data_IF_316765027820
#
_entry.id   IF_316765027820
#
_cell.length_a   1.000
_cell.length_b   1.000
_cell.length_c   1.000
_cell.angle_alpha   90.00
_cell.angle_beta   90.00
_cell.angle_gamma   90.00
#
_symmetry.space_group_name_H-M   'P 1'
#
loop_
_entity.id
_entity.type
_entity.pdbx_description
1 polymer ?
#
# COMPACT_ATOMS: atom_id res chain seq x y z
N UNK A 1 -55.89 5.89 29.54
CA UNK A 1 -54.09 5.73 29.96
C UNK A 1 -53.89 6.11 28.40
N UNK A 2 -53.67 7.44 27.84
CA UNK A 2 -52.37 7.76 26.52
C UNK A 2 -53.45 7.46 25.25
N UNK A 3 -53.64 8.00 24.16
CA UNK A 3 -52.78 9.95 24.11
C UNK A 3 -51.68 9.76 23.46
N UNK A 4 -51.17 10.17 21.86
CA UNK A 4 -52.02 10.67 21.05
C UNK A 4 -50.49 10.95 19.91
N UNK A 5 -51.14 10.40 18.61
CA UNK A 5 -51.20 10.95 17.05
C UNK A 5 -49.97 11.78 17.04
N UNK A 6 -49.36 11.76 15.82
CA UNK A 6 -49.18 12.38 14.75
C UNK A 6 -49.44 13.49 14.54
N UNK A 7 -48.94 14.74 13.82
CA UNK A 7 -48.84 14.37 12.56
C UNK A 7 -47.51 15.44 12.15
N UNK A 8 -47.26 15.30 10.77
CA UNK A 8 -46.61 16.19 9.69
C UNK A 8 -46.25 17.64 9.40
N UNK A 9 -45.28 18.27 9.11
CA UNK A 9 -44.89 19.75 8.95
C UNK A 9 -43.91 19.83 7.48
N UNK A 10 -44.52 20.58 6.96
CA UNK A 10 -44.14 21.14 5.37
C UNK A 10 -43.65 22.37 5.27
N UNK A 11 -43.02 22.43 4.21
CA UNK A 11 -42.58 24.02 3.81
C UNK A 11 -40.78 24.92 4.16
N UNK A 12 -40.09 25.76 3.84
CA UNK A 12 -40.24 26.11 2.37
C UNK A 12 -39.02 26.88 1.73
N UNK A 13 -38.52 26.53 0.19
CA UNK A 13 -37.83 27.25 -0.24
C UNK A 13 -37.38 29.14 -0.04
N UNK A 14 -36.39 29.40 -0.79
CA UNK A 14 -35.84 30.58 -0.78
C UNK A 14 -34.99 31.04 0.45
N UNK A 15 -34.34 32.00 -0.20
CA UNK A 15 -33.93 32.97 -1.21
C UNK A 15 -32.23 33.25 -1.82
N UNK A 16 -31.76 33.54 -2.91
CA UNK A 16 -30.61 33.78 -3.28
C UNK A 16 -30.30 35.14 -3.45
N UNK A 17 -29.33 36.18 -3.46
CA UNK A 17 -28.87 37.10 -4.00
C UNK A 17 -27.35 36.60 -4.57
N UNK A 18 -26.76 37.19 -5.35
CA UNK A 18 -25.80 37.07 -6.23
C UNK A 18 -25.01 38.72 -5.82
N UNK A 19 -23.86 38.62 -5.76
CA UNK A 19 -23.20 39.93 -5.89
C UNK A 19 -21.74 39.85 -6.19
N UNK A 20 -21.03 40.51 -6.95
CA UNK A 20 -19.89 39.78 -7.29
C UNK A 20 -18.82 41.07 -6.74
N UNK A 21 -17.22 40.64 -7.00
CA UNK A 21 -16.16 41.35 -7.06
C UNK A 21 -15.71 41.75 -5.46
N UNK A 22 -14.76 41.59 -5.14
CA UNK A 22 -13.24 42.07 -5.06
C UNK A 22 -11.54 41.23 -4.67
N UNK A 23 -10.90 41.54 -5.92
CA UNK A 23 -9.47 41.16 -5.47
C UNK A 23 -9.11 41.79 -4.21
N UNK A 24 -8.23 40.74 -3.54
CA UNK A 24 -6.69 41.68 -2.43
C UNK A 24 -6.24 40.89 -2.78
N UNK A 25 -4.73 41.00 -2.85
CA UNK A 25 -3.39 40.26 -2.45
C UNK A 25 -3.13 40.72 -1.61
N UNK A 26 -2.51 40.09 -0.83
CA UNK A 26 -2.23 39.71 0.39
C UNK A 26 -1.11 38.54 0.94
N UNK A 27 0.12 38.93 0.93
CA UNK A 27 1.12 37.55 1.16
C UNK A 27 1.53 37.08 2.64
N UNK A 28 1.78 36.17 2.45
CA UNK A 28 2.53 35.71 3.39
C UNK A 28 1.57 35.12 5.15
N UNK A 29 1.68 33.91 5.28
CA UNK A 29 1.85 33.13 6.47
C UNK A 29 2.16 31.80 5.97
N UNK A 30 3.45 31.30 6.28
CA UNK A 30 4.14 29.96 6.20
C UNK A 30 3.49 29.01 6.96
N UNK A 31 3.10 27.77 6.59
CA UNK A 31 3.45 26.23 7.43
C UNK A 31 4.76 25.86 7.31
N UNK A 32 5.72 26.06 8.07
CA UNK A 32 6.65 25.45 8.68
C UNK A 32 7.26 24.00 8.30
N UNK A 33 7.95 23.64 7.38
CA UNK A 33 8.46 22.40 7.45
C UNK A 33 9.30 21.88 8.23
N UNK A 34 10.21 20.48 8.36
CA UNK A 34 9.52 19.28 7.44
C UNK A 34 9.09 18.52 8.03
N UNK A 35 8.11 17.48 7.32
CA UNK A 35 7.76 16.20 7.88
C UNK A 35 9.02 15.22 7.11
N UNK A 36 9.91 14.45 7.69
CA UNK A 36 10.56 13.66 6.87
C UNK A 36 9.67 12.35 6.34
N UNK A 37 8.44 12.64 5.88
CA UNK A 37 7.66 11.12 5.28
C UNK A 37 7.43 10.94 4.47
N UNK A 38 8.06 11.95 3.15
CA UNK A 38 7.90 11.72 2.08
C UNK A 38 8.50 10.92 1.37
N UNK A 39 9.96 10.79 1.60
CA UNK A 39 11.02 9.61 0.84
C UNK A 39 10.63 8.55 0.64
N UNK A 40 9.54 7.89 2.00
CA UNK A 40 9.66 6.60 1.77
C UNK A 40 8.85 5.98 0.99
N UNK A 41 7.40 7.32 0.79
CA UNK A 41 6.59 6.58 -0.01
C UNK A 41 7.39 6.60 -1.40
N UNK A 42 8.05 7.61 -1.57
CA UNK A 42 8.78 7.72 -2.72
C UNK A 42 9.17 6.51 -3.34
N UNK A 43 10.27 6.19 -2.61
CA UNK A 43 10.96 4.76 -2.92
C UNK A 43 10.50 3.42 -2.68
N UNK A 44 9.37 3.21 -1.54
CA UNK A 44 8.08 2.50 -1.55
C UNK A 44 7.50 2.39 -3.04
N UNK A 45 7.30 3.67 -3.50
CA UNK A 45 6.67 3.55 -4.91
C UNK A 45 7.47 3.10 -5.94
N UNK A 46 8.73 3.38 -5.94
CA UNK A 46 9.74 2.94 -7.10
C UNK A 46 9.93 1.75 -7.14
N UNK A 47 9.62 1.18 -5.52
CA UNK A 47 10.42 -0.72 -5.27
C UNK A 47 8.76 -1.05 -5.90
N UNK A 48 7.69 -0.84 -6.10
CA UNK A 48 6.40 -1.37 -6.61
C UNK A 48 6.73 -1.17 -8.29
N UNK A 49 6.89 -0.06 -8.51
CA UNK A 49 6.51 0.08 -10.08
C UNK A 49 7.76 -0.85 -10.74
N UNK A 50 8.94 -0.92 -10.69
CA UNK A 50 9.84 -1.79 -10.73
C UNK A 50 9.36 -3.10 -10.70
N UNK A 51 8.72 -3.99 -9.45
CA UNK A 51 8.62 -5.07 -9.27
C UNK A 51 7.25 -5.27 -10.42
N UNK A 52 6.25 -4.19 -10.64
CA UNK A 52 4.68 -3.78 -11.12
C UNK A 52 5.45 -4.42 -12.74
N UNK A 53 6.59 -3.47 -13.16
CA UNK A 53 7.00 -3.69 -14.71
C UNK A 53 7.85 -5.12 -14.76
N UNK A 54 8.37 -5.55 -14.06
CA UNK A 54 8.90 -7.14 -14.24
C UNK A 54 7.90 -8.34 -13.93
N UNK A 55 6.68 -8.13 -13.47
CA UNK A 55 5.62 -9.44 -13.40
C UNK A 55 4.97 -8.72 -14.57
N UNK A 56 4.71 -7.40 -14.97
CA UNK A 56 4.06 -7.35 -17.09
C UNK A 56 4.66 -8.18 -17.64
N UNK A 57 5.98 -7.95 -17.65
CA UNK A 57 6.30 -9.14 -18.39
C UNK A 57 6.96 -10.35 -18.29
N UNK A 58 7.51 -10.97 -16.89
CA UNK A 58 7.62 -11.96 -16.71
C UNK A 58 6.20 -12.86 -16.51
N UNK A 59 5.23 -12.19 -16.33
CA UNK A 59 4.44 -12.98 -15.02
C UNK A 59 3.72 -13.99 -15.45
N UNK A 60 3.29 -15.11 -16.53
CA UNK A 60 2.98 -15.88 -16.98
C UNK A 60 4.07 -17.01 -16.49
N UNK A 61 5.47 -16.36 -16.49
CA UNK A 61 6.67 -17.55 -15.85
C UNK A 61 5.91 -17.48 -14.65
N UNK A 62 5.86 -16.56 -13.84
CA UNK A 62 5.98 -16.49 -12.69
C UNK A 62 5.17 -16.87 -11.89
N UNK A 63 3.97 -17.16 -12.65
CA UNK A 63 2.05 -17.58 -11.96
C UNK A 63 2.46 -18.63 -12.10
N UNK A 64 3.37 -20.09 -13.29
CA UNK A 64 3.23 -20.82 -13.14
C UNK A 64 4.11 -21.57 -12.32
N UNK A 65 5.41 -20.84 -12.19
CA UNK A 65 6.60 -21.30 -10.70
C UNK A 65 5.61 -21.15 -9.96
N UNK A 66 5.09 -19.86 -9.22
CA UNK A 66 4.45 -19.50 -7.79
C UNK A 66 3.71 -19.87 -7.37
N UNK A 67 2.50 -19.79 -8.34
CA UNK A 67 1.10 -19.84 -8.00
C UNK A 67 0.79 -19.39 -6.36
N UNK A 68 0.36 -18.31 -6.21
CA UNK A 68 0.23 -17.52 -5.02
C UNK A 68 0.02 -16.15 -4.78
N UNK A 69 -0.66 -15.45 -3.49
CA UNK A 69 -1.21 -14.14 -3.43
C UNK A 69 0.31 -13.76 -2.37
N UNK A 70 0.46 -12.72 -2.62
CA UNK A 70 1.43 -12.28 -1.48
C UNK A 70 1.10 -10.79 -1.10
N UNK A 71 0.36 -10.36 -0.15
CA UNK A 71 0.34 -8.67 0.75
C UNK A 71 1.60 -8.53 1.47
N UNK A 72 1.60 -7.28 0.96
CA UNK A 72 3.03 -6.10 2.01
C UNK A 72 2.39 -5.43 2.60
N UNK A 73 2.35 -5.29 3.92
CA UNK A 73 2.08 -4.27 4.79
C UNK A 73 3.13 -3.63 5.47
N UNK A 74 3.31 -2.09 4.83
CA UNK A 74 4.67 -1.64 5.05
C UNK A 74 4.01 -0.45 6.37
N UNK A 75 5.17 -0.72 7.61
CA UNK A 75 4.87 -0.27 9.02
C UNK A 75 5.40 0.73 9.46
N UNK A 76 4.83 2.34 10.04
CA UNK A 76 5.72 3.13 10.60
C UNK A 76 5.16 3.64 11.73
N UNK A 77 5.27 3.21 12.89
CA UNK A 77 4.96 3.46 14.62
C UNK A 77 4.10 2.75 14.66
N UNK A 78 3.90 1.33 14.30
CA UNK A 78 2.75 0.68 14.24
C UNK A 78 1.57 0.51 13.28
N UNK A 79 1.90 1.66 12.76
CA UNK A 79 0.29 2.01 11.61
C UNK A 79 1.10 1.45 10.23
N UNK A 80 0.04 0.80 9.39
CA UNK A 80 0.17 0.53 8.03
C UNK A 80 0.05 1.73 7.13
N UNK A 81 1.20 2.28 6.57
CA UNK A 81 1.65 3.38 5.92
C UNK A 81 1.65 2.92 4.73
N UNK A 82 1.94 1.98 3.84
CA UNK A 82 1.73 1.52 2.10
C UNK A 82 1.36 -0.29 2.32
N UNK A 83 0.69 -0.21 1.63
CA UNK A 83 -0.47 -1.49 1.64
C UNK A 83 -0.19 -1.68 0.06
N UNK A 84 0.29 -3.12 -0.80
CA UNK A 84 0.17 -3.46 -1.68
C UNK A 84 0.04 -5.26 -1.65
N UNK A 85 -0.51 -5.97 -3.15
CA UNK A 85 -0.31 -7.10 -3.61
C UNK A 85 0.20 -7.29 -4.60
N UNK A 86 1.03 -8.76 -4.14
CA UNK A 86 1.64 -9.56 -5.62
C UNK A 86 0.46 -10.58 -6.22
N UNK A 87 0.07 -10.69 -7.13
CA UNK A 87 -0.92 -11.80 -7.35
C UNK A 87 0.09 -12.42 -8.47
N UNK A 88 0.77 -13.95 -7.96
CA UNK A 88 1.00 -14.09 -9.10
C UNK A 88 0.94 -15.80 -9.49
N UNK A 89 -0.72 -15.72 -9.04
CA UNK A 89 -2.08 -16.85 -8.93
C UNK A 89 -2.68 -17.19 -10.03
N UNK A 90 -3.79 -15.76 -10.56
CA UNK A 90 -4.09 -15.92 -11.86
C UNK A 90 -3.62 -14.67 -13.09
N UNK A 91 -4.39 -15.31 -13.64
CA UNK A 91 -3.86 -14.93 -15.40
C UNK A 91 -2.37 -14.92 -15.62
N UNK A 92 -1.67 -13.43 -16.26
CA UNK A 92 -0.81 -13.60 -16.37
C UNK A 92 0.21 -12.66 -14.97
N UNK A 93 -0.48 -12.93 -13.93
CA UNK A 93 0.16 -12.24 -12.35
C UNK A 93 -0.09 -10.94 -12.56
N UNK A 94 -0.29 -10.06 -11.47
CA UNK A 94 -0.51 -8.42 -11.44
C UNK A 94 -0.21 -7.85 -9.92
N UNK A 95 -0.15 -6.80 -10.38
CA UNK A 95 0.72 -5.71 -9.17
C UNK A 95 -0.46 -4.83 -9.06
N UNK A 96 -0.60 -4.50 -7.57
CA UNK A 96 -1.77 -3.45 -7.29
C UNK A 96 -1.77 -2.79 -5.57
N UNK A 97 -1.86 -1.26 -5.69
CA UNK A 97 -1.60 -0.95 -4.25
C UNK A 97 -2.97 -1.17 -3.53
N UNK A 98 -3.18 -1.83 -2.36
CA UNK A 98 -3.53 -2.00 -1.52
C UNK A 98 -4.09 -3.63 -0.74
N UNK A 99 -4.90 -4.00 -0.28
CA UNK A 99 -4.91 -5.12 0.39
C UNK A 99 -5.10 -6.62 -0.78
N UNK A 100 -4.73 -7.74 -0.39
CA UNK A 100 -5.86 -8.71 -1.54
C UNK A 100 -7.03 -8.67 -1.72
N UNK A 101 -7.60 -8.90 -2.70
CA UNK A 101 -8.40 -9.29 -3.62
C UNK A 101 -8.74 -10.37 -3.19
N UNK A 102 -8.33 -11.58 -2.71
CA UNK A 102 -8.75 -12.80 -2.51
C UNK A 102 -7.30 -12.87 -1.63
N UNK A 103 -8.15 -14.08 -0.63
CA UNK A 103 -6.90 -14.43 0.49
C UNK A 103 -5.75 -14.46 0.03
N UNK A 104 -4.84 -13.64 0.82
CA UNK A 104 -3.49 -14.11 0.37
C UNK A 104 -2.97 -15.21 1.14
N UNK A 105 -1.81 -16.26 0.42
CA UNK A 105 -1.26 -17.31 0.85
C UNK A 105 -0.32 -16.84 1.76
N UNK A 106 0.43 -15.62 1.65
CA UNK A 106 1.30 -14.96 2.33
C UNK A 106 0.92 -13.66 2.21
N UNK A 107 1.55 -12.96 3.96
CA UNK A 107 1.45 -11.64 4.07
C UNK A 107 2.84 -11.54 5.40
N UNK A 108 3.26 -10.23 4.66
CA UNK A 108 4.58 -9.57 5.09
C UNK A 108 4.36 -8.29 5.96
N UNK A 109 4.70 -8.03 7.11
CA UNK A 109 4.53 -6.83 8.03
C UNK A 109 5.83 -6.78 8.69
N UNK A 110 6.22 -5.23 7.69
CA UNK A 110 7.64 -4.82 7.23
C UNK A 110 7.33 -3.37 8.11
N UNK A 111 8.65 -3.39 9.09
CA UNK A 111 8.61 -2.00 9.17
C UNK A 111 9.17 -1.13 7.96
N UNK A 112 8.80 0.37 8.03
CA UNK A 112 9.51 0.90 6.91
C UNK A 112 10.70 1.20 6.74
N UNK A 113 11.40 1.54 7.83
CA UNK A 113 12.99 0.91 7.85
C UNK A 113 13.69 -0.33 7.38
N UNK A 114 13.08 -1.31 7.90
CA UNK A 114 13.67 -2.76 7.18
C UNK A 114 13.71 -2.62 5.74
N UNK A 115 12.22 -2.48 5.07
CA UNK A 115 11.70 -2.61 3.95
C UNK A 115 12.43 -1.69 3.46
N UNK A 116 13.23 -0.77 3.35
CA UNK A 116 14.37 0.13 2.60
C UNK A 116 15.53 -0.42 2.40
N UNK A 117 15.69 -1.08 3.54
CA UNK A 117 17.58 -1.99 3.44
C UNK A 117 17.23 -3.28 2.90
N UNK A 118 16.00 -3.77 3.08
CA UNK A 118 15.76 -4.82 1.99
C UNK A 118 15.79 -4.88 0.51
N UNK A 119 15.09 -3.78 0.11
CA UNK A 119 14.92 -3.28 -1.04
C UNK A 119 16.34 -2.66 -1.99
N UNK A 120 17.04 -2.30 -1.23
CA UNK A 120 18.21 -1.50 -1.66
C UNK A 120 19.39 -2.99 -1.48
N UNK A 121 19.19 -4.09 -1.07
CA UNK A 121 19.94 -5.59 -1.00
C UNK A 121 20.77 -5.17 0.28
N UNK A 122 20.58 -4.10 1.18
CA UNK A 122 21.76 -4.06 2.27
C UNK A 122 21.53 -4.70 3.14
N UNK A 123 19.89 -5.47 3.42
CA UNK A 123 19.64 -6.78 4.13
C UNK A 123 19.23 -7.72 3.88
N UNK A 124 19.77 -9.10 4.21
CA UNK A 124 19.25 -10.17 3.71
C UNK A 124 17.97 -10.36 4.47
N UNK A 125 17.24 -10.92 3.50
CA UNK A 125 15.54 -11.11 3.78
C UNK A 125 15.67 -12.59 4.98
N UNK A 126 16.43 -13.19 4.68
CA UNK A 126 15.89 -14.56 5.22
C UNK A 126 17.17 -14.40 6.73
N UNK A 127 17.45 -14.10 6.86
CA UNK A 127 18.61 -13.10 8.01
C UNK A 127 17.66 -12.28 8.85
N UNK A 128 17.12 -10.94 8.36
CA UNK A 128 16.10 -10.14 8.72
C UNK A 128 14.91 -10.85 9.31
N UNK A 129 14.22 -11.91 8.56
CA UNK A 129 13.39 -12.94 9.03
C UNK A 129 13.38 -13.24 10.35
N UNK A 130 14.90 -14.25 10.68
CA UNK A 130 14.81 -15.17 11.16
C UNK A 130 15.29 -13.98 13.23
N UNK A 131 15.72 -12.82 12.27
CA UNK A 131 15.82 -11.69 13.74
C UNK A 131 14.81 -11.08 14.04
N UNK A 132 13.88 -11.24 13.71
CA UNK A 132 12.50 -11.07 14.34
C UNK A 132 12.45 -9.63 14.00
N UNK A 133 13.42 -8.95 12.53
CA UNK A 133 12.93 -7.48 12.12
C UNK A 133 11.51 -7.55 11.36
N UNK A 134 11.15 -8.37 10.64
CA UNK A 134 9.99 -8.13 10.30
C UNK A 134 8.82 -9.91 10.15
N UNK A 135 7.63 -9.47 9.76
CA UNK A 135 7.00 -10.86 10.12
C UNK A 135 6.06 -11.32 9.11
N UNK A 136 6.35 -13.12 8.84
CA UNK A 136 5.28 -13.47 7.59
C UNK A 136 4.46 -13.73 7.99
N UNK A 137 3.36 -13.77 8.07
CA UNK A 137 2.02 -15.00 8.04
C UNK A 137 1.26 -15.54 6.75
N UNK A 138 0.94 -16.35 7.14
CA UNK A 138 0.45 -17.38 6.41
C UNK A 138 1.51 -18.41 5.84
N UNK A 139 1.46 -19.40 4.66
CA UNK A 139 2.39 -20.30 4.28
C UNK A 139 3.83 -19.78 4.19
N UNK A 140 4.90 -19.43 4.96
CA UNK A 140 6.17 -18.85 4.83
C UNK A 140 7.30 -19.55 4.15
N UNK A 141 6.75 -20.90 3.80
CA UNK A 141 7.46 -21.49 2.31
C UNK A 141 7.22 -20.92 1.00
N UNK A 142 6.43 -19.99 0.93
CA UNK A 142 5.75 -19.76 -0.18
C UNK A 142 6.40 -18.00 -0.42
N UNK A 143 7.13 -17.35 0.73
CA UNK A 143 7.90 -16.11 0.60
C UNK A 143 9.12 -16.61 0.77
N UNK A 144 9.71 -17.76 0.86
CA UNK A 144 11.04 -17.84 0.57
C UNK A 144 11.32 -18.64 -1.40
N UNK A 145 9.99 -18.92 -1.71
CA UNK A 145 10.03 -19.25 -3.23
C UNK A 145 9.99 -17.83 -3.90
N UNK A 146 9.39 -16.44 -3.25
CA UNK A 146 8.85 -15.36 -3.59
C UNK A 146 10.56 -14.96 -3.44
N UNK A 147 11.18 -14.68 -2.71
CA UNK A 147 12.66 -14.58 -2.30
C UNK A 147 13.50 -14.82 -3.15
N UNK A 148 13.46 -16.41 -3.66
CA UNK A 148 14.18 -16.55 -4.64
C UNK A 148 14.20 -16.09 -6.06
N UNK A 149 13.10 -16.07 -6.17
CA UNK A 149 12.82 -15.19 -7.83
C UNK A 149 13.05 -13.84 -8.10
N UNK A 150 12.68 -13.27 -6.96
CA UNK A 150 13.53 -11.57 -6.37
C UNK A 150 14.98 -11.72 -6.72
N UNK A 151 15.77 -12.58 -5.90
CA UNK A 151 17.22 -12.78 -5.78
C UNK A 151 17.86 -12.70 -7.03
N UNK A 152 16.67 -13.66 -8.18
CA UNK A 152 17.56 -14.29 -9.25
C UNK A 152 16.87 -13.02 -10.54
N UNK A 153 16.24 -12.11 -9.91
CA UNK A 153 16.03 -11.25 -11.28
C UNK A 153 17.01 -9.97 -10.82
N UNK A 154 17.47 -9.69 -9.84
CA UNK A 154 18.48 -8.58 -9.24
C UNK A 154 19.76 -9.11 -9.65
N UNK A 155 20.10 -10.06 -10.00
CA UNK A 155 21.02 -10.33 -10.07
C UNK A 155 21.90 -10.05 -11.42
N UNK A 156 21.52 -9.19 -12.35
CA UNK A 156 21.83 -8.22 -13.48
C UNK A 156 22.03 -7.23 -13.65
#
# INVERSE_FOLDING_TARGET
MWKRTDPQAKIKAGDRPQTCHSLALGSSTEPALPHPLELSDFQGFSVFEDISNHIKEAGAQLVKKVNAIFQLDITKDGKTILQWTIDLKNGSGDTYLGSARLPADTVFIIPDSVFMELAVGKMNPQKAFLAGKFKVRGKVFLSQKLERIFRDWGKF
#
